data_IF_661154465595
#
_entry.id   IF_661154465595
#
_cell.length_a   1.000
_cell.length_b   1.000
_cell.length_c   1.000
_cell.angle_alpha   90.00
_cell.angle_beta   90.00
_cell.angle_gamma   90.00
#
_symmetry.space_group_name_H-M   'P 1'
#
loop_
_entity.id
_entity.type
_entity.pdbx_description
1 polymer ?
#
# COMPACT_ATOMS: atom_id res chain seq x y z
N UNK A 1 -12.02 -2.25 -12.83
CA UNK A 1 -10.75 -2.19 -13.50
C UNK A 1 -10.16 -0.78 -13.02
N UNK A 2 -8.92 -0.83 -12.87
CA UNK A 2 -8.10 0.57 -12.61
C UNK A 2 -7.52 1.08 -14.00
N UNK A 3 -7.58 2.42 -14.15
CA UNK A 3 -6.96 2.93 -15.16
C UNK A 3 -5.90 3.96 -14.90
N UNK A 4 -4.63 4.20 -15.00
CA UNK A 4 -3.77 4.99 -14.40
C UNK A 4 -3.32 5.93 -15.71
N UNK A 5 -3.40 6.86 -15.91
CA UNK A 5 -2.38 7.47 -16.99
C UNK A 5 -1.93 9.04 -16.73
N UNK A 6 -0.82 8.90 -15.82
CA UNK A 6 0.02 10.24 -15.38
C UNK A 6 1.08 10.33 -16.02
N UNK A 7 1.57 12.10 -15.80
CA UNK A 7 2.45 12.45 -15.93
C UNK A 7 3.10 13.42 -14.44
N UNK A 8 4.04 12.79 -14.11
CA UNK A 8 4.58 13.95 -13.43
C UNK A 8 6.27 14.34 -13.26
N UNK A 9 6.63 15.67 -13.20
CA UNK A 9 7.71 16.22 -13.19
C UNK A 9 8.10 15.92 -11.63
N UNK A 10 9.31 15.27 -11.16
CA UNK A 10 10.06 15.03 -10.25
C UNK A 10 11.08 15.62 -10.45
N UNK A 11 11.57 16.17 -8.91
CA UNK A 11 13.15 16.83 -8.99
C UNK A 11 14.47 15.64 -8.30
N UNK A 12 14.83 15.15 -8.71
CA UNK A 12 16.58 14.32 -9.18
C UNK A 12 17.48 15.71 -8.46
N UNK A 13 18.64 14.57 -7.65
CA UNK A 13 19.77 14.77 -7.76
C UNK A 13 20.27 15.51 -8.47
N UNK A 14 19.98 14.98 -9.66
CA UNK A 14 20.78 15.01 -11.32
C UNK A 14 19.94 16.05 -11.80
N UNK A 15 18.90 16.65 -11.35
CA UNK A 15 18.05 17.66 -12.46
C UNK A 15 16.53 16.92 -12.32
N UNK A 16 15.79 17.00 -13.20
CA UNK A 16 14.44 16.47 -13.44
C UNK A 16 14.30 15.21 -14.19
N UNK A 17 13.88 14.69 -13.55
CA UNK A 17 12.91 13.46 -14.09
C UNK A 17 11.56 13.26 -13.73
N UNK A 18 10.99 12.95 -15.11
CA UNK A 18 9.32 12.70 -15.90
C UNK A 18 9.28 11.37 -15.40
N UNK A 19 8.03 11.47 -14.47
CA UNK A 19 7.46 9.81 -14.05
C UNK A 19 6.28 9.73 -15.00
N UNK A 20 6.45 8.89 -15.90
CA UNK A 20 4.88 8.57 -17.24
C UNK A 20 4.84 7.04 -16.74
N UNK A 21 3.13 7.03 -16.71
CA UNK A 21 2.34 5.88 -15.91
C UNK A 21 1.49 5.99 -17.11
N UNK A 22 1.38 4.71 -18.41
CA UNK A 22 0.11 4.45 -18.48
C UNK A 22 0.02 2.49 -18.24
N UNK A 23 -1.09 2.21 -17.53
CA UNK A 23 -1.65 1.06 -16.55
C UNK A 23 -3.01 0.80 -16.90
N UNK A 24 -3.45 -0.39 -17.21
CA UNK A 24 -4.87 -0.72 -17.09
C UNK A 24 -4.64 -2.08 -16.23
N UNK A 25 -4.90 -2.07 -15.11
CA UNK A 25 -5.09 -3.56 -13.76
C UNK A 25 -6.31 -3.80 -13.46
N UNK A 26 -6.45 -4.87 -13.80
CA UNK A 26 -7.92 -5.64 -12.79
C UNK A 26 -8.18 -5.87 -11.68
N UNK A 27 -9.47 -5.71 -11.53
CA UNK A 27 -9.74 -6.16 -10.01
C UNK A 27 -9.33 -7.16 -9.39
N UNK A 28 -9.27 -7.19 -7.95
CA UNK A 28 -8.80 -8.39 -7.13
C UNK A 28 -7.78 -8.66 -7.64
N UNK A 29 -6.55 -8.17 -7.76
CA UNK A 29 -5.05 -8.56 -8.57
C UNK A 29 -4.33 -8.22 -7.43
N UNK A 30 -3.11 -8.29 -7.69
CA UNK A 30 -1.60 -8.29 -6.92
C UNK A 30 -1.02 -7.75 -8.09
N UNK A 31 -0.33 -6.48 -8.06
CA UNK A 31 0.22 -5.60 -8.44
C UNK A 31 1.10 -5.27 -8.21
N UNK A 32 2.71 -5.68 -8.92
CA UNK A 32 4.05 -5.75 -8.56
C UNK A 32 4.48 -4.61 -9.00
N UNK A 33 4.76 -3.41 -8.58
CA UNK A 33 5.68 -2.10 -9.09
C UNK A 33 7.08 -2.00 -8.90
N UNK A 34 8.04 -1.88 -10.07
CA UNK A 34 9.22 -1.97 -10.15
C UNK A 34 9.95 -1.02 -10.80
N UNK A 35 11.34 -0.87 -10.83
CA UNK A 35 11.80 0.69 -11.29
C UNK A 35 13.47 0.96 -10.49
N UNK A 36 13.92 1.37 -11.11
CA UNK A 36 15.38 2.03 -10.19
C UNK A 36 15.14 2.52 -9.01
N UNK A 37 16.16 2.88 -7.83
CA UNK A 37 16.00 3.62 -7.09
C UNK A 37 15.69 5.22 -7.50
N UNK A 38 14.85 6.15 -6.93
CA UNK A 38 14.08 7.64 -6.94
C UNK A 38 13.34 7.49 -8.87
N UNK A 39 12.79 6.42 -9.47
CA UNK A 39 12.32 6.42 -10.30
C UNK A 39 10.56 6.75 -10.37
N UNK A 40 10.40 7.02 -8.97
CA UNK A 40 9.25 7.47 -8.26
C UNK A 40 7.71 6.70 -7.99
N UNK A 41 8.34 5.03 -7.70
CA UNK A 41 7.38 3.98 -7.20
C UNK A 41 6.45 4.59 -5.86
N UNK A 42 6.99 5.17 -5.13
CA UNK A 42 6.76 5.88 -4.13
C UNK A 42 5.74 6.72 -4.44
N UNK A 43 5.72 7.76 -5.24
CA UNK A 43 5.38 9.15 -5.43
C UNK A 43 4.30 8.63 -6.63
N UNK A 44 4.56 7.18 -7.16
CA UNK A 44 3.31 6.75 -7.69
C UNK A 44 2.21 6.67 -6.91
N UNK A 45 2.18 5.82 -5.72
CA UNK A 45 1.31 5.49 -5.04
C UNK A 45 0.83 6.53 -4.17
N UNK A 46 1.32 7.88 -3.52
CA UNK A 46 1.13 8.44 -3.27
C UNK A 46 -0.07 9.51 -3.89
N UNK A 47 0.00 9.44 -5.33
CA UNK A 47 -1.03 9.85 -6.46
C UNK A 47 -1.97 9.44 -6.63
N UNK A 48 -2.14 8.13 -6.61
CA UNK A 48 -3.05 6.95 -6.64
C UNK A 48 -3.58 7.24 -5.05
N UNK A 49 -3.07 7.50 -3.79
CA UNK A 49 -3.53 7.45 -2.65
C UNK A 49 -4.38 9.08 -2.50
N UNK A 50 -4.04 9.64 -3.44
CA UNK A 50 -4.61 11.31 -3.58
C UNK A 50 -3.16 12.06 -2.35
N UNK A 51 -2.78 11.75 -1.96
CA UNK A 51 -1.41 12.23 -1.14
C UNK A 51 -1.11 13.13 -2.00
N UNK A 52 -0.29 12.68 -3.17
CA UNK A 52 0.33 14.07 -3.96
C UNK A 52 -0.66 14.24 -5.57
N UNK A 53 -0.11 15.44 -6.07
CA UNK A 53 -1.36 15.96 -7.85
C UNK A 53 0.23 15.39 -8.87
N UNK A 54 -0.09 14.57 -9.90
CA UNK A 54 0.54 14.87 -10.96
C UNK A 54 0.57 16.07 -11.64
N UNK A 55 0.82 16.62 -12.32
CA UNK A 55 1.04 18.20 -13.72
C UNK A 55 -0.07 17.33 -14.49
N UNK A 56 -0.37 16.09 -14.79
CA UNK A 56 -1.37 15.72 -15.80
C UNK A 56 -1.64 14.47 -15.88
N UNK A 57 -2.84 14.54 -16.10
CA UNK A 57 -3.37 13.10 -15.98
C UNK A 57 -4.40 12.62 -15.50
N UNK A 58 -4.98 11.13 -15.70
CA UNK A 58 -6.28 10.54 -15.27
C UNK A 58 -6.61 9.43 -14.45
N UNK A 59 -6.75 9.07 -12.95
CA UNK A 59 -7.34 7.98 -12.68
C UNK A 59 -8.47 7.70 -12.50
N UNK A 60 -8.56 6.24 -13.30
CA UNK A 60 -10.11 5.85 -13.02
C UNK A 60 -10.26 4.18 -12.24
N UNK A 61 -10.87 4.32 -10.76
CA UNK A 61 -11.18 3.21 -10.07
C UNK A 61 -12.46 2.77 -9.96
N UNK A 62 -13.00 1.34 -11.29
CA UNK A 62 -14.22 0.91 -10.70
C UNK A 62 -15.18 1.83 -10.96
N UNK A 63 -14.90 2.38 -12.68
CA UNK A 63 -15.67 3.19 -13.53
C UNK A 63 -16.08 5.18 -12.45
N UNK A 64 -15.23 4.95 -11.61
CA UNK A 64 -15.15 6.39 -11.12
C UNK A 64 -13.75 7.25 -10.95
N UNK A 65 -13.72 8.33 -11.59
CA UNK A 65 -13.28 9.22 -11.81
C UNK A 65 -12.43 9.58 -10.30
N UNK A 66 -10.89 9.31 -9.91
CA UNK A 66 -10.70 9.17 -8.62
C UNK A 66 -9.76 10.56 -9.18
N UNK A 67 -9.22 11.19 -10.16
CA UNK A 67 -8.37 12.05 -10.78
C UNK A 67 -8.39 12.32 -12.02
N UNK A 68 -8.92 13.51 -12.18
CA UNK A 68 -8.54 14.27 -13.76
C UNK A 68 -8.03 15.96 -14.08
N UNK A 69 -7.33 15.94 -14.35
CA UNK A 69 -6.71 17.14 -14.07
C UNK A 69 -7.04 18.33 -15.54
N UNK A 70 -7.82 17.58 -16.46
CA UNK A 70 -8.38 18.10 -17.54
C UNK A 70 -9.44 18.95 -16.97
N UNK A 71 -10.51 18.39 -16.37
CA UNK A 71 -11.78 18.68 -15.43
C UNK A 71 -11.51 19.01 -13.96
N UNK A 72 -10.50 19.33 -13.81
CA UNK A 72 -10.13 19.63 -12.21
C UNK A 72 -10.61 18.94 -11.18
N UNK A 73 -10.75 17.39 -11.37
CA UNK A 73 -11.76 16.50 -10.57
C UNK A 73 -10.28 15.95 -10.22
N UNK A 74 -10.65 15.96 -8.68
CA UNK A 74 -9.25 15.07 -7.60
C UNK A 74 -10.24 14.94 -6.60
N UNK A 75 -10.38 13.37 -6.08
CA UNK A 75 -10.84 13.18 -4.91
C UNK A 75 -10.24 13.40 -3.75
N UNK A 76 -10.58 13.55 -2.60
CA UNK A 76 -9.32 13.61 -1.24
C UNK A 76 -9.31 11.97 -1.08
N UNK A 77 -8.27 11.95 -0.03
CA UNK A 77 -7.86 10.56 0.36
C UNK A 77 -8.83 9.79 1.15
N UNK A 78 -9.54 10.80 1.72
CA UNK A 78 -10.58 10.11 2.43
C UNK A 78 -11.43 9.65 1.60
N UNK A 79 -12.20 10.17 0.38
CA UNK A 79 -12.87 9.62 -0.43
C UNK A 79 -12.41 8.34 -1.18
N UNK A 80 -11.49 8.08 -1.50
CA UNK A 80 -10.55 6.96 -2.02
C UNK A 80 -10.66 5.92 -1.27
N UNK A 81 -10.61 5.83 0.01
CA UNK A 81 -10.89 4.61 1.13
C UNK A 81 -9.72 3.78 0.58
N UNK A 82 -8.45 3.90 0.68
CA UNK A 82 -7.55 3.24 0.26
C UNK A 82 -6.62 2.93 1.55
N UNK A 83 -6.27 1.70 1.99
CA UNK A 83 -5.26 1.51 2.69
C UNK A 83 -4.09 1.58 1.97
N UNK A 84 -3.08 2.16 3.07
CA UNK A 84 -1.73 2.40 2.40
C UNK A 84 -0.73 2.20 3.82
N UNK A 85 0.45 1.70 3.52
CA UNK A 85 1.77 1.08 3.63
C UNK A 85 2.74 1.80 3.33
N UNK A 86 3.07 3.08 4.75
CA UNK A 86 4.26 3.19 4.16
C UNK A 86 5.61 2.98 4.97
N UNK A 87 6.67 3.25 4.06
CA UNK A 87 7.99 2.97 4.15
C UNK A 87 8.70 3.11 5.94
N UNK A 88 8.18 4.12 6.84
CA UNK A 88 8.45 4.59 7.64
C UNK A 88 7.64 4.27 8.16
N UNK A 89 6.89 3.26 8.32
CA UNK A 89 5.20 2.68 9.00
C UNK A 89 4.31 3.77 9.41
N UNK A 90 4.66 4.69 9.82
CA UNK A 90 3.84 6.12 10.18
C UNK A 90 2.96 5.42 10.74
N UNK A 91 3.35 5.10 12.47
CA UNK A 91 2.49 4.45 13.35
C UNK A 91 2.71 5.89 14.02
N UNK A 92 1.24 5.27 15.35
CA UNK A 92 0.88 6.71 16.19
C UNK A 92 1.87 6.11 17.26
N UNK A 93 2.88 7.22 18.10
CA UNK A 93 3.68 6.95 18.94
C UNK A 93 2.99 6.77 20.13
N UNK A 94 1.75 7.25 20.73
CA UNK A 94 0.73 6.89 21.87
C UNK A 94 0.08 6.09 21.71
N UNK A 95 -0.11 5.03 20.60
CA UNK A 95 -1.24 4.21 20.11
C UNK A 95 -0.70 2.60 20.90
N UNK A 96 -1.21 1.90 21.16
CA UNK A 96 -0.60 0.25 21.16
C UNK A 96 -0.99 0.04 20.09
N UNK A 97 -0.79 -1.09 19.59
CA UNK A 97 -0.73 -2.18 18.64
C UNK A 97 -2.99 -2.08 18.33
N UNK A 98 -3.35 -2.98 19.24
CA UNK A 98 -4.90 -3.22 19.36
C UNK A 98 -5.68 -1.41 19.26
N UNK A 99 -4.92 -0.13 19.57
CA UNK A 99 -5.37 0.71 19.57
C UNK A 99 -5.47 1.29 18.10
N UNK A 100 -4.45 0.99 17.32
CA UNK A 100 -4.03 1.46 16.17
C UNK A 100 -5.28 0.79 15.27
N UNK A 101 -5.59 -0.85 15.36
CA UNK A 101 -6.50 -1.34 14.79
C UNK A 101 -8.32 -0.83 15.17
N UNK A 102 -8.19 -0.52 16.11
CA UNK A 102 -9.62 -0.41 16.97
C UNK A 102 -10.02 1.57 16.59
N UNK A 103 -8.67 2.21 16.05
CA UNK A 103 -8.69 3.77 15.03
C UNK A 103 -9.78 3.08 13.95
N UNK A 104 -9.49 2.01 13.30
CA UNK A 104 -9.28 2.02 11.98
C UNK A 104 -11.07 1.05 12.09
N UNK A 105 -11.21 0.32 12.79
CA UNK A 105 -12.45 -0.61 12.90
C UNK A 105 -13.07 -0.82 14.10
N UNK A 106 -14.52 -0.77 14.31
CA UNK A 106 -15.04 -1.49 15.48
C UNK A 106 -15.33 -3.30 15.72
N UNK A 107 -14.96 -3.63 14.48
CA UNK A 107 -15.08 -4.98 14.65
C UNK A 107 -13.90 -6.14 15.36
N UNK A 108 -14.28 -6.56 16.27
CA UNK A 108 -13.62 -7.11 17.14
C UNK A 108 -13.26 -8.00 16.32
N UNK A 109 -13.95 -9.27 16.05
CA UNK A 109 -12.93 -10.64 15.36
C UNK A 109 -12.42 -10.41 14.12
N UNK A 110 -12.57 -9.09 13.91
CA UNK A 110 -11.52 -8.53 12.37
C UNK A 110 -9.99 -8.40 13.02
N UNK A 111 -10.37 -7.74 14.24
CA UNK A 111 -9.16 -6.92 15.17
C UNK A 111 -7.92 -8.19 15.54
N UNK A 112 -8.78 -9.54 16.34
CA UNK A 112 -8.33 -10.83 16.52
C UNK A 112 -7.93 -10.87 15.10
N UNK A 113 -8.80 -11.57 14.26
CA UNK A 113 -7.84 -11.70 12.91
C UNK A 113 -6.63 -10.96 12.41
N UNK A 114 -6.67 -10.22 12.58
CA UNK A 114 -5.10 -8.93 11.95
C UNK A 114 -4.33 -9.66 12.81
N UNK A 115 -4.56 -9.00 14.37
CA UNK A 115 -3.52 -9.72 15.28
C UNK A 115 -2.62 -11.06 14.77
N UNK A 116 -3.82 -12.04 14.87
CA UNK A 116 -3.42 -13.05 14.81
C UNK A 116 -2.21 -13.48 12.99
N UNK A 117 -2.94 -12.84 11.93
CA UNK A 117 -2.55 -13.04 10.58
C UNK A 117 -1.07 -11.92 10.94
N UNK A 118 -0.69 -11.41 11.51
CA UNK A 118 0.34 -10.27 11.73
C UNK A 118 1.09 -11.41 13.07
N UNK A 119 0.60 -11.77 13.91
CA UNK A 119 1.60 -13.05 14.85
C UNK A 119 2.03 -11.46 15.70
N UNK A 120 1.18 -10.84 16.26
CA UNK A 120 1.11 -9.55 17.32
C UNK A 120 -0.08 -10.00 18.19
N UNK A 121 -0.53 -10.98 18.45
CA UNK A 121 -1.85 -11.29 19.50
C UNK A 121 -0.89 -10.54 20.95
N UNK A 122 0.08 -11.25 21.15
CA UNK A 122 1.13 -11.37 22.93
C UNK A 122 0.89 -10.14 23.19
N UNK A 123 1.39 -8.77 21.90
CA UNK A 123 2.14 -7.63 21.68
C UNK A 123 1.27 -6.86 21.26
N UNK A 124 -0.30 -7.00 21.65
CA UNK A 124 -1.46 -6.44 21.31
C UNK A 124 -1.86 -4.62 22.16
N UNK A 125 -0.83 -5.12 23.28
CA UNK A 125 -1.31 -3.61 24.09
C UNK A 125 0.26 -3.22 24.10
N UNK A 126 1.08 -3.19 23.29
CA UNK A 126 2.31 -2.84 23.55
C UNK A 126 2.69 -1.40 22.42
N UNK A 127 3.20 -0.16 22.77
CA UNK A 127 3.29 0.88 21.77
C UNK A 127 4.54 0.92 20.97
N UNK A 128 4.40 1.55 19.53
CA UNK A 128 5.68 1.34 18.73
C UNK A 128 7.29 1.16 19.08
N UNK A 129 7.61 2.16 20.25
CA UNK A 129 8.28 2.45 21.18
C UNK A 129 9.35 1.02 21.82
N UNK A 130 8.56 0.18 21.56
CA UNK A 130 8.74 -1.00 22.17
C UNK A 130 8.63 -2.33 21.32
N UNK A 131 7.94 -2.01 19.86
CA UNK A 131 8.41 -3.09 18.89
C UNK A 131 9.71 -3.12 18.08
N UNK A 132 10.01 -4.18 17.79
CA UNK A 132 11.08 -4.29 16.64
C UNK A 132 10.76 -3.56 15.59
N UNK A 133 11.83 -3.58 14.41
CA UNK A 133 11.29 -2.80 12.97
C UNK A 133 10.34 -3.70 12.44
N UNK A 134 10.49 -5.21 12.49
CA UNK A 134 9.89 -5.76 11.61
C UNK A 134 8.31 -5.86 12.38
N UNK A 135 8.44 -5.80 13.68
CA UNK A 135 6.89 -6.01 14.74
C UNK A 135 6.29 -4.79 14.11
N UNK A 136 7.32 -3.46 13.61
CA UNK A 136 6.27 -2.11 13.37
C UNK A 136 5.70 -2.12 12.17
N UNK A 137 6.34 -3.17 11.19
CA UNK A 137 6.27 -2.98 9.79
C UNK A 137 5.15 -3.80 9.76
N UNK A 138 4.71 -5.13 10.50
CA UNK A 138 3.66 -5.61 10.26
C UNK A 138 2.41 -5.00 11.00
N UNK A 139 2.53 -4.35 11.97
CA UNK A 139 1.36 -3.17 12.49
C UNK A 139 1.23 -2.41 11.56
N UNK A 140 2.05 -1.66 10.57
CA UNK A 140 1.65 -0.99 9.80
C UNK A 140 0.90 -1.38 8.63
N UNK A 141 1.11 -2.82 8.15
CA UNK A 141 0.40 -3.92 7.02
C UNK A 141 -0.88 -3.76 7.50
N UNK A 142 -1.55 -4.53 8.86
CA UNK A 142 -2.39 -4.73 9.45
C UNK A 142 -3.30 -3.46 9.94
N UNK A 143 -2.77 -2.43 9.84
CA UNK A 143 -3.88 -0.83 10.37
C UNK A 143 -4.06 -0.90 9.42
N UNK A 144 -3.76 -0.67 7.80
CA UNK A 144 -3.99 -0.47 6.33
C UNK A 144 -4.37 -1.44 6.26
N UNK A 145 -4.89 -2.60 6.42
CA UNK A 145 -5.68 -3.60 6.20
C UNK A 145 -7.31 -3.15 6.84
N UNK A 146 -7.10 -3.28 8.04
CA UNK A 146 -8.09 -2.79 9.09
C UNK A 146 -9.35 -1.94 8.77
N UNK A 147 -9.43 -1.35 7.59
CA UNK A 147 -10.40 -0.77 6.77
C UNK A 147 -11.17 -1.64 6.06
N UNK A 148 -10.96 -2.50 5.85
CA UNK A 148 -11.45 -3.93 4.49
C UNK A 148 -10.68 -2.97 3.35
N UNK A 149 -9.79 -1.98 2.96
CA UNK A 149 -9.91 -1.37 1.75
C UNK A 149 -9.91 -2.12 0.80
N UNK A 150 -10.47 -1.48 -0.61
CA UNK A 150 -10.81 -1.99 -1.73
C UNK A 150 -9.28 -2.19 -2.47
N UNK A 151 -8.62 -0.71 -2.19
CA UNK A 151 -7.61 -0.66 -2.61
C UNK A 151 -6.21 -0.78 -1.78
N UNK A 152 -5.32 -1.45 -1.65
CA UNK A 152 -4.48 -1.30 -0.67
C UNK A 152 -2.94 -0.99 -1.12
N UNK A 153 -2.46 -0.16 -1.08
CA UNK A 153 -0.90 0.53 -1.81
C UNK A 153 0.20 0.44 -0.91
N UNK A 154 1.15 -0.64 -0.61
CA UNK A 154 2.61 -0.60 0.03
C UNK A 154 3.95 -0.36 -0.48
N UNK A 155 4.20 -0.04 -0.17
CA UNK A 155 5.77 0.70 -0.42
C UNK A 155 6.56 -0.08 0.69
N UNK A 156 7.30 -0.57 0.24
CA UNK A 156 8.23 -1.68 0.41
C UNK A 156 7.81 -2.94 1.84
N UNK A 157 6.60 -3.32 1.77
CA UNK A 157 5.77 -3.66 3.02
C UNK A 157 6.57 -4.85 3.81
N UNK A 158 7.49 -5.50 3.09
CA UNK A 158 8.29 -6.60 3.84
C UNK A 158 9.94 -6.37 3.82
N UNK A 159 10.22 -5.00 4.04
CA UNK A 159 12.12 -5.19 3.83
C UNK A 159 12.51 -4.97 5.14
N UNK A 160 11.95 -4.97 6.71
CA UNK A 160 12.09 -5.18 7.68
C UNK A 160 12.00 -6.36 8.34
N UNK A 161 11.41 -7.70 7.27
CA UNK A 161 10.98 -8.74 8.12
C UNK A 161 12.72 -10.04 7.72
N UNK A 162 12.66 -10.45 8.36
CA UNK A 162 13.23 -11.77 7.98
C UNK A 162 12.66 -12.82 6.85
N UNK A 163 13.25 -13.62 6.55
CA UNK A 163 13.10 -14.65 5.19
C UNK A 163 11.81 -15.42 5.40
N UNK A 164 11.71 -15.73 6.46
CA UNK A 164 10.63 -16.74 7.46
C UNK A 164 9.30 -16.19 7.77
N UNK A 165 9.62 -15.30 8.30
CA UNK A 165 8.52 -14.26 8.45
C UNK A 165 7.76 -13.85 6.98
N UNK A 166 8.94 -13.45 5.97
CA UNK A 166 8.07 -12.68 5.27
C UNK A 166 7.34 -13.69 4.50
N UNK A 167 7.65 -14.83 3.95
CA UNK A 167 7.51 -15.99 3.13
C UNK A 167 5.94 -15.80 3.88
N UNK A 168 5.93 -16.13 4.87
CA UNK A 168 4.54 -16.50 5.81
C UNK A 168 3.48 -15.16 5.27
N UNK A 169 4.12 -14.31 5.66
CA UNK A 169 3.28 -12.96 5.65
C UNK A 169 2.85 -13.10 3.51
N UNK A 170 3.72 -13.46 2.87
CA UNK A 170 3.41 -13.21 1.69
C UNK A 170 2.59 -14.03 1.46
N UNK A 171 2.62 -15.58 1.59
CA UNK A 171 1.88 -16.56 1.34
C UNK A 171 -0.02 -16.49 2.13
N UNK A 172 0.33 -15.62 3.16
CA UNK A 172 -1.04 -15.65 3.92
C UNK A 172 -1.73 -14.05 3.10
N UNK A 173 -0.77 -13.26 2.48
CA UNK A 173 -1.90 -12.08 2.22
C UNK A 173 -2.63 -12.86 0.92
N UNK A 174 -2.12 -12.92 0.06
CA UNK A 174 -3.16 -13.24 -1.45
C UNK A 174 -4.61 -13.75 -1.03
N UNK A 175 -5.07 -14.99 -0.39
CA UNK A 175 -6.13 -15.23 0.31
C UNK A 175 -7.00 -13.85 0.96
N UNK A 176 -6.24 -13.74 1.87
CA UNK A 176 -7.07 -12.71 2.45
C UNK A 176 -7.00 -11.45 1.43
N UNK A 177 -6.40 -10.82 0.13
CA UNK A 177 -6.91 -9.77 -0.37
C UNK A 177 -7.82 -10.24 -1.24
N UNK A 178 -8.52 -11.51 -1.59
CA UNK A 178 -9.24 -12.13 -2.22
C UNK A 178 -10.47 -12.40 -1.69
N UNK A 179 -10.43 -12.51 -0.53
CA UNK A 179 -11.46 -12.64 0.21
C UNK A 179 -12.31 -11.21 0.79
N UNK A 180 -11.37 -10.18 0.39
CA UNK A 180 -11.86 -9.09 0.87
C UNK A 180 -11.96 -8.04 -0.30
N UNK A 181 -12.03 -8.59 -1.39
CA UNK A 181 -12.23 -8.55 -3.21
C UNK A 181 -10.97 -6.88 -3.53
N UNK A 182 -10.02 -6.81 -2.64
CA UNK A 182 -8.90 -6.13 -2.46
C UNK A 182 -8.35 -5.76 -3.81
N UNK A 183 -7.78 -4.93 -4.42
CA UNK A 183 -6.76 -4.68 -5.56
C UNK A 183 -5.51 -4.14 -4.73
N UNK A 184 -4.29 -4.47 -5.01
CA UNK A 184 -3.05 -4.18 -4.06
C UNK A 184 -2.03 -3.67 -4.78
N UNK A 185 -1.31 -2.92 -4.83
CA UNK A 185 -0.20 -2.63 -5.67
C UNK A 185 1.08 -2.29 -4.27
N UNK A 186 1.93 -3.43 -4.55
CA UNK A 186 3.15 -3.85 -3.78
C UNK A 186 4.46 -2.92 -4.90
N UNK A 187 5.22 -1.76 -4.19
CA UNK A 187 6.57 -1.67 -4.36
C UNK A 187 7.00 -2.65 -3.56
N UNK A 188 8.28 -3.18 -4.35
CA UNK A 188 9.47 -4.09 -3.87
C UNK A 188 10.52 -3.89 -4.57
N UNK A 189 11.82 -3.87 -4.35
CA UNK A 189 13.29 -3.59 -4.55
C UNK A 189 13.99 -5.24 -5.03
N UNK A 190 13.09 -6.39 -4.54
CA UNK A 190 13.48 -7.44 -4.65
C UNK A 190 12.41 -7.86 -5.82
N UNK A 191 12.72 -8.23 -7.19
CA UNK A 191 12.29 -8.64 -8.32
C UNK A 191 11.44 -9.78 -7.76
N UNK A 192 12.13 -10.92 -6.82
CA UNK A 192 11.64 -12.27 -6.92
C UNK A 192 10.70 -12.74 -5.30
N UNK A 193 10.61 -11.25 -4.76
CA UNK A 193 10.36 -10.92 -3.47
C UNK A 193 8.49 -11.61 -3.28
N UNK A 194 7.87 -11.27 -4.27
CA UNK A 194 6.60 -11.44 -4.72
C UNK A 194 5.88 -13.03 -5.17
N UNK A 195 7.01 -13.02 -5.86
CA UNK A 195 6.97 -14.90 -6.50
C UNK A 195 5.42 -15.06 -7.61
N UNK A 196 5.12 -16.24 -7.13
CA UNK A 196 4.13 -16.36 -7.77
C UNK A 196 2.04 -15.62 -7.26
N UNK A 197 2.45 -14.75 -6.16
CA UNK A 197 1.38 -14.04 -5.85
C UNK A 197 0.69 -12.97 -6.49
N UNK A 198 2.20 -12.38 -7.19
CA UNK A 198 2.05 -11.26 -8.65
C UNK A 198 1.24 -11.38 -9.36
N UNK A 199 -0.20 -11.12 -9.77
CA UNK A 199 -0.67 -11.00 -10.94
C UNK A 199 -0.62 -10.59 -12.23
N UNK A 200 -0.19 -9.39 -12.21
CA UNK A 200 0.59 -8.46 -12.99
C UNK A 200 1.93 -7.44 -12.97
N UNK A 201 3.00 -7.16 -13.34
CA UNK A 201 3.88 -5.94 -13.13
C UNK A 201 3.33 -4.29 -13.84
N UNK A 202 4.07 -3.91 -12.60
CA UNK A 202 4.17 -2.10 -13.41
C UNK A 202 5.54 -1.49 -13.63
N UNK A 203 6.55 -1.18 -14.35
CA UNK A 203 7.63 -0.78 -14.40
C UNK A 203 7.75 0.27 -14.87
N UNK A 204 8.54 1.33 -13.70
CA UNK A 204 8.77 2.50 -14.16
C UNK A 204 10.05 2.75 -14.49
N UNK A 205 10.20 3.59 -15.15
CA UNK A 205 11.64 3.96 -15.65
C UNK A 205 12.45 5.25 -16.06
#
# INVERSE_FOLDING_TARGET
MIVIDIEKKMRTYDGYHQLKVNATIAQNSVVKITGPSGSGKTTLLKIIAGLSHPEKGKIVVNDVTWLNTDNKISLSPQKRQTGFVFQDYALFPNMSIKEHLEYATNDVDWINELLHFAKLETLAQHKPLYLSGGQQQRLGIIRALAIKPKLLLMDEPFSALDQDMRQGMIEALKPLLQRLDTTCFIVTHNPLELGDIADSSVSIT
#
